data_IF_953901405865
#
_entry.id   IF_953901405865
#
_cell.length_a   1.000
_cell.length_b   1.000
_cell.length_c   1.000
_cell.angle_alpha   90.00
_cell.angle_beta   90.00
_cell.angle_gamma   90.00
#
_symmetry.space_group_name_H-M   'P 1'
#
loop_
_entity.id
_entity.type
_entity.pdbx_description
1 polymer ?
#
# COMPACT_ATOMS: atom_id res chain seq x y z
N UNK A 1 9.09 -15.65 16.83
CA UNK A 1 9.86 -14.85 15.29
C UNK A 1 8.80 -13.84 14.76
N UNK A 2 10.51 -13.08 15.11
CA UNK A 2 9.82 -11.54 14.52
C UNK A 2 9.72 -11.89 13.02
N UNK A 3 9.35 -10.00 13.00
CA UNK A 3 8.92 -9.47 10.79
C UNK A 3 10.34 -9.68 10.27
N UNK A 4 11.43 -9.70 11.03
CA UNK A 4 12.62 -8.99 10.49
C UNK A 4 13.31 -10.33 10.48
N UNK A 5 12.99 -11.36 11.30
CA UNK A 5 13.67 -12.94 11.13
C UNK A 5 12.79 -13.24 9.87
N UNK A 6 11.49 -13.56 9.98
CA UNK A 6 10.57 -14.04 8.84
C UNK A 6 10.99 -13.19 7.35
N UNK A 7 11.36 -11.84 7.15
CA UNK A 7 12.03 -11.35 6.53
C UNK A 7 13.43 -12.05 5.97
N UNK A 8 14.13 -11.74 6.78
CA UNK A 8 15.40 -12.53 6.18
C UNK A 8 15.22 -14.09 5.90
N UNK A 9 14.13 -15.02 6.74
CA UNK A 9 14.30 -16.17 5.85
C UNK A 9 13.65 -15.79 4.63
N UNK A 10 12.37 -15.36 4.35
CA UNK A 10 11.82 -15.44 3.13
C UNK A 10 13.06 -14.90 1.98
N UNK A 11 13.71 -13.75 1.97
CA UNK A 11 15.23 -13.57 1.25
C UNK A 11 16.05 -14.16 0.73
N UNK A 12 16.13 -15.09 1.69
CA UNK A 12 17.24 -16.43 1.23
C UNK A 12 16.32 -17.89 0.09
N UNK A 13 15.06 -17.53 -0.24
CA UNK A 13 14.67 -18.33 -0.92
C UNK A 13 15.08 -18.14 -2.20
N UNK A 14 14.65 -19.02 -3.01
CA UNK A 14 14.98 -18.46 -5.23
C UNK A 14 14.13 -17.75 -5.58
N UNK A 15 14.58 -17.00 -5.95
CA UNK A 15 13.63 -15.58 -6.82
C UNK A 15 12.16 -16.28 -7.22
N UNK A 16 12.16 -17.77 -8.05
CA UNK A 16 11.09 -18.10 -8.14
C UNK A 16 10.26 -18.73 -6.58
N UNK A 17 10.22 -19.04 -5.96
CA UNK A 17 10.03 -19.26 -4.50
C UNK A 17 9.35 -17.87 -3.53
N UNK A 18 10.01 -16.93 -3.98
CA UNK A 18 9.85 -15.34 -3.04
C UNK A 18 9.01 -15.01 -3.73
N UNK A 19 8.48 -15.14 -5.29
CA UNK A 19 7.66 -14.71 -5.85
C UNK A 19 6.40 -15.57 -5.85
N UNK A 20 6.04 -16.79 -5.51
CA UNK A 20 5.83 -17.38 -5.14
C UNK A 20 4.74 -17.20 -3.71
N UNK A 21 5.71 -16.97 -2.49
CA UNK A 21 5.11 -16.25 -1.46
C UNK A 21 4.60 -15.27 -0.79
N UNK A 22 5.49 -14.10 -2.35
CA UNK A 22 4.87 -12.32 -1.89
C UNK A 22 3.30 -12.64 -2.95
N UNK A 23 3.11 -13.42 -3.87
CA UNK A 23 1.63 -13.27 -4.12
C UNK A 23 0.68 -14.15 -3.38
N UNK A 24 1.17 -15.28 -2.76
CA UNK A 24 0.18 -15.80 -1.53
C UNK A 24 -0.06 -14.88 -0.66
N UNK A 25 0.98 -14.34 0.05
CA UNK A 25 0.93 -12.79 1.37
C UNK A 25 -0.25 -12.04 0.83
N UNK A 26 -0.06 -11.73 -1.00
CA UNK A 26 -0.69 -10.34 -1.00
C UNK A 26 -2.14 -11.18 -1.05
N UNK A 27 -2.70 -11.89 -2.32
CA UNK A 27 -3.63 -12.66 -2.07
C UNK A 27 -4.68 -12.40 -0.57
N UNK A 28 -3.34 -13.04 0.69
CA UNK A 28 -3.93 -13.34 2.21
C UNK A 28 -4.87 -11.65 2.35
N UNK A 29 -4.35 -10.25 2.21
CA UNK A 29 -5.16 -9.54 2.25
C UNK A 29 -5.93 -9.13 1.69
N UNK A 30 -6.72 -9.74 0.25
CA UNK A 30 -8.08 -9.84 -0.46
C UNK A 30 -9.23 -10.54 0.37
N UNK A 31 -8.48 -11.00 1.32
CA UNK A 31 -9.68 -11.73 2.22
C UNK A 31 -9.76 -11.45 3.06
N UNK A 32 -9.59 -10.08 3.14
CA UNK A 32 -10.21 -9.28 4.69
C UNK A 32 -11.79 -8.67 4.02
N UNK A 33 -12.21 -8.94 5.31
CA UNK A 33 -13.30 -8.63 5.21
C UNK A 33 -13.44 -6.36 4.98
N UNK A 34 -14.61 -6.29 4.32
CA UNK A 34 -15.14 -4.76 4.10
C UNK A 34 -15.26 -3.78 5.25
N UNK A 35 -15.44 -4.39 6.39
CA UNK A 35 -15.05 -3.60 7.46
C UNK A 35 -13.35 -2.92 8.27
N UNK A 36 -12.89 -4.31 7.89
CA UNK A 36 -11.34 -3.86 8.37
C UNK A 36 -10.56 -3.34 7.09
N UNK A 37 -11.30 -3.98 5.97
CA UNK A 37 -10.56 -3.04 4.87
C UNK A 37 -10.58 -1.09 4.89
N UNK A 38 -12.42 -0.77 5.01
CA UNK A 38 -12.67 0.70 5.20
C UNK A 38 -11.79 0.82 6.63
N UNK A 39 -11.40 0.61 7.87
CA UNK A 39 -10.59 0.96 8.88
C UNK A 39 -9.32 1.02 8.22
N UNK A 40 -8.59 0.25 7.81
CA UNK A 40 -7.61 1.12 6.68
C UNK A 40 -7.14 2.14 6.09
N UNK A 41 -8.37 2.00 5.13
CA UNK A 41 -8.33 3.03 4.71
C UNK A 41 -8.76 4.32 5.87
N UNK A 42 -9.20 4.46 6.45
CA UNK A 42 -9.70 5.98 7.03
C UNK A 42 -8.81 6.27 7.85
N UNK A 43 -7.59 4.88 8.48
CA UNK A 43 -6.41 5.31 9.06
C UNK A 43 -5.19 5.35 8.17
N UNK A 44 -5.07 5.49 7.34
CA UNK A 44 -3.83 5.45 6.26
C UNK A 44 -4.52 7.42 5.90
N UNK A 45 -6.37 7.47 5.24
CA UNK A 45 -6.25 8.96 4.89
C UNK A 45 -6.21 9.65 6.42
N UNK A 46 -6.39 9.54 7.57
CA UNK A 46 -5.43 10.41 8.52
C UNK A 46 -4.07 10.62 8.27
N UNK A 47 -3.31 9.60 8.36
CA UNK A 47 -1.69 9.66 8.58
C UNK A 47 -1.26 10.11 6.86
N UNK A 48 -1.96 10.57 5.74
CA UNK A 48 -1.38 11.27 4.65
C UNK A 48 -2.34 12.64 4.69
N UNK A 49 -3.08 12.70 5.78
CA UNK A 49 -3.58 14.30 5.96
C UNK A 49 -2.83 14.83 6.82
N UNK A 50 -2.41 14.59 7.92
CA UNK A 50 -1.11 14.48 9.22
C UNK A 50 -0.14 14.82 8.36
N UNK A 51 0.31 14.20 7.56
CA UNK A 51 1.70 14.46 6.77
C UNK A 51 1.92 15.73 5.88
N UNK A 52 0.40 16.11 5.08
CA UNK A 52 0.07 17.23 4.18
C UNK A 52 0.27 18.32 5.29
N UNK A 53 0.04 18.64 6.37
CA UNK A 53 -0.39 19.48 7.37
C UNK A 53 0.99 19.55 7.57
N UNK A 54 1.75 18.66 8.13
CA UNK A 54 3.33 18.44 8.57
C UNK A 54 4.04 19.23 7.40
N UNK A 55 4.13 18.89 6.13
CA UNK A 55 4.75 19.49 5.20
C UNK A 55 5.46 18.17 5.00
N UNK A 56 5.71 16.92 5.51
CA UNK A 56 6.84 15.76 5.39
C UNK A 56 5.96 14.94 3.81
N UNK A 57 4.94 15.44 3.45
CA UNK A 57 4.61 14.72 2.19
C UNK A 57 4.94 15.67 0.66
N UNK A 58 4.81 14.78 -0.15
CA UNK A 58 5.06 15.91 -1.43
C UNK A 58 3.76 15.86 -2.07
N UNK A 59 3.40 16.93 -1.97
CA UNK A 59 1.88 17.31 -2.39
C UNK A 59 2.26 17.58 -4.58
N UNK A 60 1.35 17.35 -4.69
CA UNK A 60 0.85 17.74 -6.45
C UNK A 60 -0.25 18.49 -6.82
N UNK A 61 0.14 19.96 -7.52
CA UNK A 61 -0.81 20.70 -7.57
C UNK A 61 -2.18 19.88 -7.85
N UNK A 62 -3.50 20.64 -7.78
CA UNK A 62 -4.84 19.98 -7.90
C UNK A 62 -5.02 19.82 -9.44
N UNK A 63 -4.85 20.60 -9.70
CA UNK A 63 -5.12 21.05 -11.37
C UNK A 63 -4.92 20.16 -12.38
N UNK A 64 -3.10 19.83 -11.90
CA UNK A 64 -2.80 19.02 -13.02
C UNK A 64 -3.37 17.33 -12.26
N UNK A 65 -3.54 17.47 -11.06
CA UNK A 65 -4.03 15.61 -10.82
C UNK A 65 -5.03 15.60 -11.57
N UNK A 66 -6.15 16.78 -11.17
CA UNK A 66 -7.60 16.63 -11.93
C UNK A 66 -7.55 16.07 -13.27
N UNK A 67 -6.73 16.95 -14.06
CA UNK A 67 -6.13 17.03 -15.71
C UNK A 67 -5.95 15.68 -16.16
N UNK A 68 -4.95 14.82 -15.43
CA UNK A 68 -4.50 13.46 -15.72
C UNK A 68 -5.78 12.45 -15.19
N UNK A 69 -6.69 12.77 -14.51
CA UNK A 69 -7.33 11.81 -13.93
C UNK A 69 -8.54 12.03 -15.09
N UNK A 70 -9.08 12.71 -15.47
CA UNK A 70 -9.96 12.87 -16.74
C UNK A 70 -9.24 12.96 -18.03
N UNK A 71 -7.89 12.59 -18.27
CA UNK A 71 -7.74 12.08 -19.71
C UNK A 71 -7.49 10.77 -19.72
N UNK A 72 -7.54 10.12 -18.64
CA UNK A 72 -7.01 8.40 -18.03
C UNK A 72 -8.93 7.54 -18.28
N UNK A 73 -10.04 8.31 -18.45
CA UNK A 73 -10.93 8.22 -18.57
C UNK A 73 -11.89 8.04 -20.18
N UNK A 74 -10.74 8.80 -20.80
CA UNK A 74 -10.98 9.35 -21.96
C UNK A 74 -10.34 7.85 -23.08
#
# INVERSE_FOLDING_TARGET
MSIEELRAEALKLSPVSRAFLARELLASLDDMNDAQIEHLWVDEACSRDNELDEGSAQASPADKVLARARNRRQ
#
